data_IF_246655972375
#
_entry.id   IF_246655972375
#
_cell.length_a   1.000
_cell.length_b   1.000
_cell.length_c   1.000
_cell.angle_alpha   90.00
_cell.angle_beta   90.00
_cell.angle_gamma   90.00
#
_symmetry.space_group_name_H-M   'P 1'
#
loop_
_entity.id
_entity.type
_entity.pdbx_description
1 polymer ?
#
# COMPACT_ATOMS: atom_id res chain seq x y z
N UNK A 1 74.25 -27.03 44.55
CA UNK A 1 75.29 -28.12 45.05
C UNK A 1 74.45 -29.72 45.05
N UNK A 2 74.64 -30.10 44.12
CA UNK A 2 74.34 -31.51 44.30
C UNK A 2 73.12 -32.12 44.34
N UNK A 3 72.80 -32.56 42.07
CA UNK A 3 72.88 -33.86 42.00
C UNK A 3 72.10 -35.36 42.59
N UNK A 4 70.99 -35.86 42.26
CA UNK A 4 70.79 -37.01 42.88
C UNK A 4 69.83 -37.38 41.82
N UNK A 5 69.89 -37.82 40.81
CA UNK A 5 69.13 -38.91 39.98
C UNK A 5 69.32 -40.21 40.80
N UNK A 6 68.17 -41.21 40.56
CA UNK A 6 68.43 -42.41 40.46
C UNK A 6 67.13 -43.15 40.28
N UNK A 7 67.05 -44.19 39.29
CA UNK A 7 66.90 -45.15 38.86
C UNK A 7 66.44 -46.71 39.49
N UNK A 8 65.67 -46.92 39.65
CA UNK A 8 64.89 -48.24 39.09
C UNK A 8 64.03 -48.87 39.45
N UNK A 9 63.63 -49.54 38.52
CA UNK A 9 62.48 -50.95 38.26
C UNK A 9 61.09 -50.88 38.90
N UNK A 10 60.63 -51.32 37.82
CA UNK A 10 59.19 -51.96 37.34
C UNK A 10 58.83 -52.94 37.89
N UNK A 11 57.14 -52.49 38.53
CA UNK A 11 56.68 -53.68 38.98
C UNK A 11 54.89 -53.28 37.95
N UNK A 12 55.33 -54.58 37.15
CA UNK A 12 53.76 -54.56 36.16
C UNK A 12 52.93 -55.20 37.26
N UNK A 13 51.82 -54.18 37.99
CA UNK A 13 50.46 -54.46 38.12
C UNK A 13 49.34 -54.47 37.25
N UNK A 14 49.00 -54.98 36.89
CA UNK A 14 47.55 -54.75 36.05
C UNK A 14 46.26 -54.11 36.48
N UNK A 15 46.05 -53.22 36.28
CA UNK A 15 44.77 -52.18 37.11
C UNK A 15 43.90 -52.64 36.12
N UNK A 16 42.74 -53.49 36.55
CA UNK A 16 41.45 -53.36 35.70
C UNK A 16 40.90 -51.93 36.17
N UNK A 17 40.76 -51.56 35.11
CA UNK A 17 39.88 -50.03 35.22
C UNK A 17 38.41 -50.74 35.02
N UNK A 18 37.93 -50.36 36.27
CA UNK A 18 36.14 -50.48 35.97
C UNK A 18 35.88 -49.03 35.96
N UNK A 19 35.46 -48.91 33.77
CA UNK A 19 34.71 -47.72 33.95
C UNK A 19 33.52 -48.22 34.00
N UNK A 20 32.82 -47.00 35.14
CA UNK A 20 31.21 -46.69 35.39
C UNK A 20 31.06 -46.20 33.86
N UNK A 21 30.56 -46.70 32.95
CA UNK A 21 29.64 -45.99 32.12
C UNK A 21 28.39 -45.33 32.31
N UNK A 22 28.77 -44.43 33.11
CA UNK A 22 27.47 -43.95 33.48
C UNK A 22 26.69 -43.23 31.73
N UNK A 23 25.66 -43.92 31.85
CA UNK A 23 24.37 -43.59 30.57
C UNK A 23 24.27 -42.43 30.35
N UNK A 24 24.71 -42.14 29.16
CA UNK A 24 24.62 -40.64 28.78
C UNK A 24 23.54 -40.60 28.41
N UNK A 25 22.49 -39.32 28.92
CA UNK A 25 21.29 -39.28 28.65
C UNK A 25 21.72 -38.26 27.21
N UNK A 26 21.21 -38.59 26.15
CA UNK A 26 21.22 -37.98 24.82
C UNK A 26 20.01 -37.33 25.08
N UNK A 27 20.30 -36.22 25.29
CA UNK A 27 19.19 -35.15 25.05
C UNK A 27 18.66 -34.84 24.15
N UNK A 28 17.50 -35.86 23.30
CA UNK A 28 16.88 -35.03 22.19
C UNK A 28 16.86 -33.60 22.25
N UNK A 29 16.96 -32.66 21.81
CA UNK A 29 16.14 -31.51 21.74
C UNK A 29 14.94 -31.59 20.40
N UNK A 30 13.91 -32.23 21.06
CA UNK A 30 12.94 -31.87 20.13
C UNK A 30 12.74 -30.34 19.78
N UNK A 31 13.45 -30.64 18.52
CA UNK A 31 12.98 -28.79 18.06
C UNK A 31 11.34 -29.08 17.32
N UNK A 32 10.50 -28.48 18.54
CA UNK A 32 9.31 -28.13 18.34
C UNK A 32 9.50 -27.04 17.29
N UNK A 33 9.25 -28.24 15.85
CA UNK A 33 8.92 -26.90 14.67
C UNK A 33 7.06 -26.48 14.81
N UNK A 34 7.14 -24.70 15.00
CA UNK A 34 6.15 -24.43 15.61
C UNK A 34 5.67 -24.24 14.25
N UNK A 35 5.05 -25.38 13.97
CA UNK A 35 3.61 -24.71 12.57
C UNK A 35 3.15 -23.16 12.63
N UNK A 36 3.60 -21.86 12.40
CA UNK A 36 2.61 -21.28 12.48
C UNK A 36 1.92 -21.40 11.69
N UNK A 37 0.35 -21.00 12.26
CA UNK A 37 -0.73 -21.14 11.32
C UNK A 37 -0.96 -20.30 10.58
N UNK A 38 -1.20 -20.48 8.95
CA UNK A 38 -1.24 -19.17 8.06
C UNK A 38 -2.32 -18.61 8.06
N UNK A 39 -2.30 -17.77 8.34
CA UNK A 39 -3.69 -17.09 9.08
C UNK A 39 -4.30 -16.51 8.04
N UNK A 40 -5.40 -17.21 7.53
CA UNK A 40 -6.43 -16.58 6.10
C UNK A 40 -6.84 -15.08 5.99
N UNK A 41 -6.01 -14.36 5.52
CA UNK A 41 -6.60 -12.65 5.50
C UNK A 41 -8.15 -12.66 5.92
N UNK A 42 -8.63 -11.55 6.14
CA UNK A 42 -10.09 -11.21 6.51
C UNK A 42 -9.95 -9.62 6.22
N UNK A 43 -11.58 -9.11 6.26
CA UNK A 43 -11.66 -7.58 6.51
C UNK A 43 -13.15 -7.94 6.60
N UNK A 44 -13.14 -7.29 8.00
CA UNK A 44 -14.21 -7.02 8.93
C UNK A 44 -14.72 -5.85 9.10
N UNK A 45 -15.90 -5.38 8.48
CA UNK A 45 -16.34 -3.71 8.41
C UNK A 45 -16.64 -3.15 9.77
N UNK A 46 -15.75 -2.06 9.72
CA UNK A 46 -16.23 -1.45 11.10
C UNK A 46 -17.30 -0.20 10.70
N UNK A 47 -17.61 0.63 10.02
CA UNK A 47 -18.58 1.63 10.08
C UNK A 47 -18.49 1.99 8.42
N UNK A 48 -19.39 2.70 8.12
CA UNK A 48 -19.77 3.23 6.81
C UNK A 48 -20.52 4.64 7.06
N UNK A 49 -19.77 6.04 5.88
CA UNK A 49 -20.05 6.89 6.17
C UNK A 49 -21.48 7.14 6.22
N UNK A 50 -21.80 8.31 6.46
CA UNK A 50 -23.41 8.50 5.53
C UNK A 50 -23.17 8.77 3.97
N UNK A 51 -24.34 8.63 3.05
CA UNK A 51 -24.22 8.55 1.47
C UNK A 51 -24.13 9.77 0.94
N UNK A 52 -23.21 11.06 1.43
CA UNK A 52 -23.41 12.20 0.91
C UNK A 52 -22.12 12.75 -0.09
N UNK A 53 -20.87 11.66 0.27
CA UNK A 53 -19.77 11.96 -0.61
C UNK A 53 -20.10 11.21 -1.72
N UNK A 54 -20.42 12.41 -2.92
CA UNK A 54 -20.74 12.25 -4.42
C UNK A 54 -19.52 11.45 -4.99
N UNK A 55 -19.77 10.11 -5.62
CA UNK A 55 -18.69 9.15 -6.40
C UNK A 55 -17.13 9.05 -5.89
N UNK A 56 -17.14 9.09 -4.50
CA UNK A 56 -15.57 9.19 -4.01
C UNK A 56 -14.75 8.33 -4.94
N UNK A 57 -13.65 8.46 -5.49
CA UNK A 57 -12.68 8.08 -6.21
C UNK A 57 -11.80 7.20 -4.96
N UNK A 58 -11.15 8.28 -4.61
CA UNK A 58 -9.73 7.73 -3.57
C UNK A 58 -9.67 8.51 -2.04
N UNK A 59 -9.30 7.43 -1.20
CA UNK A 59 -9.54 7.71 0.22
C UNK A 59 -8.04 7.46 0.40
N UNK A 60 -7.74 9.10 1.34
CA UNK A 60 -5.99 9.15 1.71
C UNK A 60 -6.18 9.35 3.37
N UNK A 61 -5.62 8.43 3.59
CA UNK A 61 -5.34 8.56 5.45
C UNK A 61 -3.75 9.40 5.50
N UNK A 62 -3.86 10.50 6.91
CA UNK A 62 -3.09 11.76 6.95
C UNK A 62 -2.48 10.99 8.42
N UNK A 63 -1.70 9.91 8.55
CA UNK A 63 -1.03 9.48 9.94
C UNK A 63 -0.88 10.52 11.05
N UNK A 64 -0.48 11.91 10.59
CA UNK A 64 -0.19 12.67 11.33
C UNK A 64 -0.85 13.59 12.01
N UNK A 65 -2.15 14.02 11.38
CA UNK A 65 -3.21 14.51 12.18
C UNK A 65 -4.57 13.57 12.39
N UNK A 66 -4.46 12.17 11.82
CA UNK A 66 -5.51 11.56 12.10
C UNK A 66 -6.86 11.72 10.77
N UNK A 67 -6.69 12.29 9.92
CA UNK A 67 -7.72 13.08 9.13
C UNK A 67 -7.59 11.92 8.08
N UNK A 68 -8.80 11.74 7.48
CA UNK A 68 -8.85 10.82 6.33
C UNK A 68 -9.51 12.16 5.12
N UNK A 69 -8.60 11.94 3.85
CA UNK A 69 -9.49 12.84 2.87
C UNK A 69 -9.56 12.34 1.77
N UNK A 70 -10.85 12.40 1.13
CA UNK A 70 -11.90 11.50 0.26
C UNK A 70 -12.00 12.55 -1.15
N UNK A 71 -11.53 11.89 -2.85
CA UNK A 71 -11.88 12.86 -4.15
C UNK A 71 -12.96 12.58 -4.27
N UNK A 72 -13.65 13.57 -4.48
CA UNK A 72 -15.37 13.37 -5.08
C UNK A 72 -15.16 14.07 -6.42
N UNK A 73 -15.58 13.22 -7.29
CA UNK A 73 -16.23 13.55 -8.88
C UNK A 73 -18.18 13.77 -8.58
N UNK A 74 -17.91 14.85 -8.70
CA UNK A 74 -19.40 15.34 -8.51
C UNK A 74 -19.73 15.51 -10.24
N UNK A 75 -20.75 14.57 -10.24
CA UNK A 75 -21.39 14.20 -11.77
C UNK A 75 -21.08 13.09 -12.36
N UNK A 76 -21.17 12.01 -12.54
CA UNK A 76 -20.65 10.99 -12.85
C UNK A 76 -20.00 10.47 -13.70
N UNK A 77 -19.14 11.77 -14.73
CA UNK A 77 -18.69 12.33 -15.66
C UNK A 77 -17.05 11.78 -15.35
N UNK A 78 -16.46 11.05 -15.01
CA UNK A 78 -14.60 11.08 -14.84
C UNK A 78 -14.04 12.02 -15.19
N UNK A 79 -14.73 12.49 -16.71
CA UNK A 79 -13.82 13.03 -17.52
C UNK A 79 -14.20 14.74 -17.94
N UNK A 80 -15.45 14.70 -16.90
CA UNK A 80 -15.85 16.23 -17.36
C UNK A 80 -14.96 17.05 -16.49
N UNK A 81 -14.46 18.24 -17.45
CA UNK A 81 -13.81 19.70 -16.63
C UNK A 81 -14.60 20.37 -16.68
N UNK A 82 -15.82 20.75 -15.73
CA UNK A 82 -16.42 21.13 -15.14
C UNK A 82 -16.35 22.31 -14.14
N UNK A 83 -15.40 22.26 -13.05
CA UNK A 83 -14.97 22.66 -11.81
C UNK A 83 -15.89 22.25 -11.03
N UNK A 84 -16.75 21.24 -10.50
CA UNK A 84 -17.69 20.91 -9.60
C UNK A 84 -16.96 19.45 -8.37
N UNK A 85 -15.93 19.17 -8.96
CA UNK A 85 -14.96 18.29 -8.10
C UNK A 85 -14.45 18.39 -6.89
N UNK A 86 -14.50 18.16 -5.74
CA UNK A 86 -14.07 18.52 -4.43
C UNK A 86 -13.21 17.07 -3.37
N UNK A 87 -12.22 17.86 -2.56
CA UNK A 87 -11.84 16.82 -1.61
C UNK A 87 -12.64 17.33 -0.15
N UNK A 88 -13.28 16.41 0.40
CA UNK A 88 -13.36 16.27 1.91
C UNK A 88 -12.63 15.88 2.72
N UNK A 89 -12.96 15.60 3.73
CA UNK A 89 -12.15 15.61 5.07
C UNK A 89 -13.89 14.70 6.14
N UNK A 90 -13.25 13.32 6.27
CA UNK A 90 -13.82 12.53 7.36
C UNK A 90 -12.65 12.59 8.85
N UNK A 91 -13.23 11.91 9.91
CA UNK A 91 -12.61 11.38 10.91
C UNK A 91 -12.63 9.50 10.82
N UNK A 92 -11.79 9.33 11.54
CA UNK A 92 -11.75 7.58 11.39
C UNK A 92 -12.92 6.62 12.14
N UNK A 93 -13.91 7.55 12.77
CA UNK A 93 -14.97 7.04 13.28
C UNK A 93 -16.20 7.26 12.03
N UNK A 94 -15.89 7.85 10.54
CA UNK A 94 -16.84 7.88 9.41
C UNK A 94 -17.95 9.04 10.21
N UNK A 95 -17.00 9.77 10.55
CA UNK A 95 -18.05 11.18 10.65
C UNK A 95 -17.22 12.36 9.74
N UNK A 96 -18.20 12.76 8.77
CA UNK A 96 -17.70 13.95 8.01
C UNK A 96 -17.39 15.11 8.33
N UNK A 97 -16.37 15.55 8.70
CA UNK A 97 -15.87 16.80 9.51
C UNK A 97 -15.88 18.04 8.92
N UNK A 98 -15.46 18.03 7.20
CA UNK A 98 -15.81 19.12 6.46
C UNK A 98 -16.08 18.22 5.03
N UNK A 99 -17.27 18.56 4.80
CA UNK A 99 -17.53 18.41 3.05
C UNK A 99 -16.91 19.44 2.55
N UNK A 100 -16.58 19.46 1.00
CA UNK A 100 -16.41 20.30 0.27
C UNK A 100 -15.04 21.18 0.88
N UNK A 101 -13.89 20.83 1.52
CA UNK A 101 -13.10 21.60 2.35
C UNK A 101 -12.00 22.17 1.08
N UNK A 102 -12.33 21.27 0.03
CA UNK A 102 -12.01 21.93 -1.56
C UNK A 102 -12.49 22.01 -2.92
N UNK A 103 -12.70 22.93 -3.43
CA UNK A 103 -13.33 22.56 -4.62
C UNK A 103 -12.84 23.62 -5.34
N UNK A 104 -13.18 23.66 -6.77
CA UNK A 104 -12.84 23.98 -8.31
C UNK A 104 -12.10 23.23 -8.93
N UNK A 105 -11.99 21.77 -8.30
CA UNK A 105 -11.40 20.62 -8.81
C UNK A 105 -12.56 20.12 -10.20
N UNK A 106 -11.59 19.44 -11.53
CA UNK A 106 -13.13 19.22 -12.15
C UNK A 106 -13.09 17.32 -11.57
N UNK A 107 -12.64 16.27 -11.66
CA UNK A 107 -13.09 14.86 -11.59
C UNK A 107 -11.74 14.40 -10.88
N UNK A 108 -11.40 14.85 -9.20
CA UNK A 108 -10.41 14.38 -8.77
C UNK A 108 -9.65 13.22 -8.10
N UNK A 109 -8.80 12.76 -8.84
CA UNK A 109 -8.54 11.14 -8.41
C UNK A 109 -7.57 10.60 -7.26
N UNK A 110 -6.63 10.21 -7.28
CA UNK A 110 -5.21 9.92 -6.73
C UNK A 110 -4.84 10.91 -5.17
N UNK A 111 -4.63 10.59 -4.69
CA UNK A 111 -4.08 11.66 -3.86
C UNK A 111 -2.79 10.81 -2.75
N UNK A 112 -1.82 12.18 -2.97
CA UNK A 112 -0.46 11.84 -2.14
C UNK A 112 -0.46 13.26 -1.02
N UNK A 113 -0.07 12.67 0.23
CA UNK A 113 0.66 14.11 0.64
C UNK A 113 1.99 14.00 0.82
N UNK A 114 2.79 15.45 0.61
CA UNK A 114 4.15 15.44 0.52
C UNK A 114 4.37 16.75 1.07
N UNK A 115 5.25 17.59 1.53
CA UNK A 115 6.07 18.71 2.10
C UNK A 115 5.07 19.57 2.46
N UNK A 116 4.46 19.10 3.34
CA UNK A 116 2.38 20.15 3.78
C UNK A 116 2.14 20.56 2.99
N UNK A 117 2.09 19.68 1.51
CA UNK A 117 0.67 19.76 0.29
C UNK A 117 0.19 18.47 0.06
N UNK A 118 -1.32 18.38 -0.35
CA UNK A 118 -1.65 17.15 -0.80
C UNK A 118 -1.71 18.05 -2.12
N UNK A 119 -1.20 16.54 -2.34
CA UNK A 119 -1.24 16.54 -4.40
C UNK A 119 -2.37 15.88 -4.96
N UNK A 120 -2.95 16.11 -6.16
CA UNK A 120 -4.20 15.12 -6.21
C UNK A 120 -4.33 15.31 -7.95
N UNK A 121 -4.48 14.56 -9.02
CA UNK A 121 -4.27 14.34 -9.92
C UNK A 121 -5.47 14.70 -10.28
N UNK A 122 -6.12 15.20 -11.41
CA UNK A 122 -7.43 16.07 -12.26
C UNK A 122 -7.55 16.25 -13.55
N UNK A 123 -7.83 14.47 -14.39
CA UNK A 123 -8.07 14.33 -15.32
C UNK A 123 -6.80 14.33 -15.98
N UNK A 124 -6.22 15.80 -16.78
CA UNK A 124 -4.49 15.88 -17.22
C UNK A 124 -3.74 16.94 -16.30
N UNK A 125 -4.62 17.69 -15.29
CA UNK A 125 -3.19 18.30 -14.20
C UNK A 125 -3.24 17.46 -13.18
N UNK A 126 -1.65 17.67 -12.57
CA UNK A 126 -1.31 17.77 -11.22
C UNK A 126 -1.94 19.04 -10.34
N UNK A 127 -2.88 18.94 -8.80
CA UNK A 127 -2.97 20.05 -8.64
C UNK A 127 -2.20 19.90 -7.03
N UNK A 128 -1.00 20.83 -6.80
CA UNK A 128 -0.86 21.25 -5.21
C UNK A 128 -1.85 21.62 -4.89
N UNK A 129 -2.50 21.23 -3.11
CA UNK A 129 -2.97 22.03 -2.81
C UNK A 129 -2.14 22.37 -1.31
N UNK A 130 -2.51 23.22 -0.43
CA UNK A 130 -2.06 23.41 1.28
C UNK A 130 -2.77 22.83 1.81
N UNK A 131 -1.66 22.02 2.93
CA UNK A 131 -2.57 21.02 3.54
C UNK A 131 -3.61 21.84 4.84
N UNK A 132 -2.86 22.95 5.03
CA UNK A 132 -3.21 23.61 6.38
C UNK A 132 -4.74 24.70 5.37
N UNK A 133 -4.08 25.10 4.95
CA UNK A 133 -5.64 26.18 4.44
C UNK A 133 -6.37 25.15 3.41
N UNK A 134 -5.99 24.31 2.77
CA UNK A 134 -6.71 24.19 1.61
C UNK A 134 -6.95 25.06 0.36
N UNK A 135 -5.61 25.76 0.12
CA UNK A 135 -5.91 26.56 -1.19
C UNK A 135 -5.33 25.77 -2.37
N UNK A 136 -5.78 26.09 -3.55
CA UNK A 136 -5.29 25.26 -4.43
C UNK A 136 -4.09 26.26 -4.78
N UNK A 137 -2.73 25.88 -4.69
CA UNK A 137 -1.39 26.69 -4.98
C UNK A 137 -0.89 26.61 -6.31
N UNK A 138 -0.87 25.49 -7.21
CA UNK A 138 -0.63 25.49 -8.27
C UNK A 138 -1.07 24.16 -8.98
N UNK A 139 -1.48 24.28 -10.23
CA UNK A 139 -2.00 23.70 -11.37
C UNK A 139 -1.25 23.49 -12.51
N UNK A 140 -0.81 22.14 -12.36
CA UNK A 140 0.20 21.70 -13.79
C UNK A 140 -0.08 20.95 -14.73
N UNK A 141 -1.03 21.46 -16.21
CA UNK A 141 -1.31 20.63 -16.88
C UNK A 141 -0.15 19.46 -17.47
N UNK A 142 -0.24 18.46 -17.62
CA UNK A 142 1.09 17.16 -18.30
C UNK A 142 0.70 17.11 -19.48
N UNK A 143 1.25 17.28 -20.33
CA UNK A 143 1.40 17.32 -21.81
C UNK A 143 1.10 15.83 -22.45
N UNK A 144 0.00 15.76 -23.21
CA UNK A 144 -0.51 14.34 -23.62
C UNK A 144 -1.28 13.74 -22.61
N UNK A 145 -1.19 14.02 -21.41
CA UNK A 145 -1.91 13.38 -20.84
C UNK A 145 -3.71 13.30 -20.75
N UNK A 146 -4.03 11.60 -20.49
CA UNK A 146 -5.27 11.47 -21.45
C UNK A 146 -6.25 11.24 -19.73
N UNK A 147 -5.93 10.35 -18.47
CA UNK A 147 -6.54 10.13 -17.79
C UNK A 147 -5.31 9.79 -16.21
N UNK A 148 -5.15 11.18 -16.10
CA UNK A 148 -4.13 10.50 -14.61
C UNK A 148 -4.82 10.43 -13.77
N UNK A 149 -4.27 9.47 -12.84
CA UNK A 149 -4.86 8.65 -11.85
C UNK A 149 -4.71 8.60 -10.44
N UNK A 150 -3.82 7.23 -10.03
CA UNK A 150 -3.30 7.15 -8.81
C UNK A 150 -2.24 8.66 -8.56
N UNK A 151 -1.61 8.47 -7.45
CA UNK A 151 -0.89 9.13 -6.68
C UNK A 151 -0.03 8.58 -5.30
N UNK A 152 0.65 8.83 -5.63
CA UNK A 152 2.06 8.30 -3.99
C UNK A 152 3.02 9.25 -4.15
N UNK A 153 3.98 9.42 -2.93
CA UNK A 153 4.87 10.26 -2.55
C UNK A 153 5.87 9.30 -1.93
N UNK A 154 7.06 10.02 -1.77
CA UNK A 154 8.42 9.25 -1.50
C UNK A 154 9.41 10.26 -1.03
N UNK A 155 10.14 10.96 -0.17
CA UNK A 155 11.24 11.94 0.11
C UNK A 155 11.33 13.35 -0.25
N UNK A 156 10.01 13.88 -1.16
CA UNK A 156 9.76 15.14 -1.67
C UNK A 156 9.06 14.99 -3.16
N UNK A 157 9.14 13.21 -3.73
CA UNK A 157 8.84 13.35 -5.10
C UNK A 157 7.52 12.83 -5.10
N UNK A 158 6.43 13.21 -6.02
CA UNK A 158 5.72 12.72 -6.10
C UNK A 158 4.93 11.50 -7.65
N UNK A 159 4.99 10.52 -7.63
CA UNK A 159 4.51 9.93 -8.35
C UNK A 159 3.06 9.31 -9.20
N UNK A 160 3.02 9.33 -9.93
CA UNK A 160 1.41 9.61 -10.32
C UNK A 160 1.17 8.56 -12.19
N UNK A 161 0.10 8.25 -12.10
CA UNK A 161 -0.09 7.42 -13.05
C UNK A 161 -0.84 8.09 -14.20
N UNK A 162 -0.71 7.50 -15.67
CA UNK A 162 -1.80 8.01 -17.00
C UNK A 162 -2.41 6.39 -17.16
N UNK A 163 -3.40 6.41 -17.16
CA UNK A 163 -3.93 5.00 -17.26
C UNK A 163 -4.35 5.15 -18.60
N UNK A 164 -4.42 6.02 -19.21
CA UNK A 164 -5.12 5.86 -20.79
C UNK A 164 -3.86 5.51 -21.43
N UNK A 165 -2.59 6.68 -21.32
CA UNK A 165 -1.20 6.20 -21.66
C UNK A 165 -0.52 5.51 -21.61
N UNK A 166 -0.41 4.88 -20.20
CA UNK A 166 0.15 3.42 -19.64
C UNK A 166 1.55 4.18 -19.13
N UNK A 167 1.66 5.05 -18.78
CA UNK A 167 2.85 6.11 -18.37
C UNK A 167 2.95 6.91 -16.80
N UNK A 168 3.90 6.31 -16.16
CA UNK A 168 4.42 7.16 -14.80
C UNK A 168 4.86 8.24 -14.99
N UNK A 169 4.86 9.34 -14.55
CA UNK A 169 5.16 10.60 -14.11
C UNK A 169 5.74 10.49 -12.83
N UNK A 170 6.67 11.51 -12.70
CA UNK A 170 7.13 11.91 -11.10
C UNK A 170 6.91 13.68 -11.69
N UNK A 171 6.71 14.48 -10.37
CA UNK A 171 6.66 15.64 -9.67
C UNK A 171 8.23 15.69 -8.82
N UNK A 172 8.92 16.80 -9.06
CA UNK A 172 9.79 17.07 -7.84
C UNK A 172 10.41 18.59 -8.51
N UNK A 173 10.80 19.30 -7.42
CA UNK A 173 11.60 20.42 -7.70
C UNK A 173 10.86 21.56 -8.91
N UNK A 174 9.37 21.44 -8.96
CA UNK A 174 8.81 22.36 -10.07
C UNK A 174 8.78 21.76 -11.30
N UNK A 175 8.94 20.30 -11.32
CA UNK A 175 9.33 20.04 -13.14
C UNK A 175 8.27 19.14 -12.90
N UNK A 176 7.62 18.29 -14.17
CA UNK A 176 6.99 17.13 -14.56
C UNK A 176 8.11 16.29 -15.38
N UNK A 177 8.43 15.33 -15.12
CA UNK A 177 8.85 14.31 -15.47
C UNK A 177 8.21 12.69 -16.10
N UNK A 178 8.17 12.11 -17.38
CA UNK A 178 7.62 10.52 -17.34
C UNK A 178 8.98 10.33 -17.01
N UNK A 179 8.93 8.78 -16.00
CA UNK A 179 10.00 8.21 -15.64
C UNK A 179 9.57 7.06 -16.19
N UNK A 180 8.26 6.04 -16.77
CA UNK A 180 8.26 4.77 -17.14
C UNK A 180 6.70 5.31 -17.91
N UNK A 181 7.14 3.86 -19.15
CA UNK A 181 5.68 3.80 -20.34
C UNK A 181 5.54 2.70 -20.71
N UNK A 182 4.28 1.94 -20.85
CA UNK A 182 3.93 0.64 -21.39
C UNK A 182 3.04 -0.06 -20.66
N UNK A 183 2.88 0.69 -19.54
CA UNK A 183 2.32 -0.14 -18.69
C UNK A 183 0.20 0.03 -19.06
N UNK A 184 0.02 -0.66 -19.80
CA UNK A 184 -1.57 -0.63 -20.02
C UNK A 184 -2.04 -0.27 -19.37
N UNK A 185 -3.37 0.61 -18.92
CA UNK A 185 -4.30 0.41 -17.52
C UNK A 185 -3.75 0.74 -16.40
N UNK A 186 -2.56 1.17 -16.47
CA UNK A 186 -1.89 1.49 -14.65
C UNK A 186 -2.70 2.79 -14.23
N UNK A 187 -2.68 1.92 -12.81
CA UNK A 187 -3.76 2.53 -12.00
C UNK A 187 -3.28 3.00 -10.56
N UNK A 188 -3.11 1.91 -9.64
CA UNK A 188 -2.87 1.93 -8.11
C UNK A 188 -1.69 2.30 -8.33
N UNK A 189 -1.10 3.19 -7.57
CA UNK A 189 0.90 3.29 -7.55
C UNK A 189 1.20 3.36 -5.75
N UNK A 190 2.32 2.74 -5.08
CA UNK A 190 2.43 2.59 -4.09
C UNK A 190 4.43 2.85 -3.90
N UNK A 191 4.60 3.42 -3.16
CA UNK A 191 6.25 3.51 -2.76
C UNK A 191 7.09 3.68 -0.95
N UNK A 192 7.26 1.90 -1.40
CA UNK A 192 7.91 1.46 -0.27
C UNK A 192 9.39 2.84 0.82
N UNK A 193 9.31 2.51 1.36
CA UNK A 193 10.38 3.30 2.58
C UNK A 193 11.50 3.01 2.13
N UNK A 194 11.60 2.34 1.07
CA UNK A 194 13.55 2.31 0.68
C UNK A 194 13.59 3.00 -0.64
N UNK A 195 12.06 3.72 -1.36
CA UNK A 195 12.12 4.51 -2.37
C UNK A 195 11.37 3.39 -3.62
N UNK A 196 11.02 1.99 -3.27
CA UNK A 196 10.80 1.50 -4.69
C UNK A 196 9.79 0.90 -4.86
N UNK A 197 9.16 1.62 -6.26
CA UNK A 197 8.19 1.79 -6.70
C UNK A 197 7.16 0.34 -7.41
N UNK A 198 5.77 -0.01 -6.84
CA UNK A 198 4.97 -0.73 -7.24
C UNK A 198 3.66 0.05 -8.02
N UNK A 199 3.23 -1.07 -8.51
CA UNK A 199 2.36 -0.08 -9.42
C UNK A 199 1.07 -1.30 -10.48
N UNK A 200 -0.04 -1.23 -10.15
CA UNK A 200 -1.03 -2.38 -10.35
C UNK A 200 -1.48 -1.75 -11.83
N UNK A 201 -1.49 -2.53 -12.87
CA UNK A 201 -2.05 -2.17 -14.46
C UNK A 201 -2.97 -3.87 -15.03
N UNK A 202 -3.07 -3.71 -16.28
CA UNK A 202 -3.84 -5.12 -17.12
C UNK A 202 -3.09 -6.31 -16.46
N UNK A 203 -1.94 -6.29 -16.44
CA UNK A 203 -1.12 -7.60 -16.18
C UNK A 203 -0.96 -8.03 -14.61
N UNK A 204 -1.54 -7.41 -13.77
CA UNK A 204 -1.58 -7.39 -12.36
C UNK A 204 -0.24 -6.38 -11.38
N UNK A 205 -0.04 -7.23 -10.39
CA UNK A 205 0.94 -6.06 -9.58
C UNK A 205 2.41 -6.19 -10.25
N UNK A 206 3.20 -5.10 -10.44
CA UNK A 206 4.36 -5.08 -10.29
C UNK A 206 5.58 -4.37 -9.30
N UNK A 207 6.97 -4.63 -9.65
CA UNK A 207 8.08 -3.51 -9.02
C UNK A 207 8.84 -3.05 -10.34
N UNK A 208 9.28 -1.81 -9.68
CA UNK A 208 10.12 -1.18 -10.52
C UNK A 208 11.63 -1.73 -10.06
N UNK A 209 12.15 -2.37 -11.06
CA UNK A 209 13.90 -2.57 -10.66
C UNK A 209 14.72 -1.38 -10.74
N UNK A 210 16.02 -1.50 -10.27
CA UNK A 210 16.79 -0.32 -10.09
C UNK A 210 17.32 0.62 -11.90
N UNK A 211 17.24 -0.76 -12.88
CA UNK A 211 17.26 -0.69 -14.12
C UNK A 211 16.34 0.10 -14.73
N UNK A 212 15.19 0.51 -14.44
CA UNK A 212 14.16 0.92 -14.62
C UNK A 212 13.21 0.06 -15.32
N UNK A 213 13.39 -1.36 -15.33
CA UNK A 213 12.36 -2.71 -15.93
C UNK A 213 11.50 -2.26 -15.00
N UNK A 214 10.57 -3.28 -15.11
CA UNK A 214 9.41 -4.39 -14.22
C UNK A 214 9.61 -5.56 -14.20
N UNK A 215 9.08 -6.07 -13.10
CA UNK A 215 8.86 -7.77 -12.61
C UNK A 215 7.22 -7.52 -12.19
N UNK A 216 6.38 -8.29 -12.55
CA UNK A 216 5.20 -8.93 -12.10
C UNK A 216 5.49 -9.86 -11.06
N UNK A 217 5.02 -8.86 -9.89
CA UNK A 217 5.20 -9.61 -8.69
C UNK A 217 3.91 -10.46 -8.04
N UNK A 218 2.59 -10.30 -8.30
CA UNK A 218 1.09 -10.85 -9.04
C UNK A 218 0.98 -10.80 -10.28
N UNK A 219 0.31 -12.04 -10.52
CA UNK A 219 -0.22 -11.78 -11.89
C UNK A 219 -1.72 -12.21 -11.92
N UNK A 220 -2.22 -12.79 -10.33
CA UNK A 220 -3.61 -12.69 -10.63
C UNK A 220 -4.48 -11.78 -10.21
N UNK A 221 -4.41 -10.93 -9.18
CA UNK A 221 -5.00 -9.43 -9.43
C UNK A 221 -4.63 -8.61 -10.51
N UNK A 222 -5.41 -8.32 -11.83
CA UNK A 222 -4.89 -7.90 -13.09
C UNK A 222 -6.12 -6.72 -12.97
N UNK A 223 -5.82 -5.78 -13.49
CA UNK A 223 -7.18 -4.18 -13.88
C UNK A 223 -6.87 -3.60 -12.79
N UNK A 224 -6.48 -3.61 -11.15
CA UNK A 224 -6.21 -3.38 -10.01
C UNK A 224 -7.05 -1.62 -10.19
N UNK A 225 -7.18 -1.23 -9.11
CA UNK A 225 -7.49 0.27 -8.95
C UNK A 225 -6.58 0.31 -7.96
N UNK A 226 -6.56 0.77 -6.64
CA UNK A 226 -6.06 1.27 -5.65
C UNK A 226 -4.50 -0.14 -4.92
N UNK A 227 -3.50 0.84 -4.46
CA UNK A 227 -2.29 -0.42 -4.22
C UNK A 227 -2.36 0.13 -2.93
N UNK A 228 -1.65 -0.71 -1.47
CA UNK A 228 -1.34 -0.57 -0.82
C UNK A 228 -0.20 -1.42 -0.45
N UNK A 229 0.89 -0.77 0.01
CA UNK A 229 2.22 -1.74 0.78
C UNK A 229 1.79 -2.04 2.50
N UNK A 230 1.71 -2.83 2.91
CA UNK A 230 1.86 -3.68 4.35
C UNK A 230 3.23 -4.09 4.65
N UNK A 231 4.30 -3.93 3.99
CA UNK A 231 5.44 -4.02 4.32
C UNK A 231 5.77 -5.77 4.45
N UNK A 232 6.87 -6.31 4.37
CA UNK A 232 7.38 -8.02 4.25
C UNK A 232 6.76 -8.29 2.67
N UNK A 233 6.58 -7.76 1.90
CA UNK A 233 5.60 -7.99 0.68
C UNK A 233 4.73 -8.54 0.84
N UNK A 234 3.87 -8.23 1.64
CA UNK A 234 2.36 -7.76 1.38
C UNK A 234 1.75 -6.57 0.84
N UNK A 235 0.86 -6.99 0.63
CA UNK A 235 -0.28 -5.39 -0.12
C UNK A 235 -1.90 -6.05 0.14
N UNK A 236 -2.23 -4.87 -0.12
CA UNK A 236 -3.83 -4.42 0.02
C UNK A 236 -3.72 -4.12 -1.79
N UNK A 237 -4.64 -4.65 -2.04
CA UNK A 237 -4.92 -4.23 -4.09
C UNK A 237 -6.58 -4.10 -4.16
N UNK A 238 -7.12 -3.11 -4.65
CA UNK A 238 -8.80 -2.90 -5.43
C UNK A 238 -8.68 -3.28 -6.29
N UNK A 239 -9.85 -3.91 -6.73
CA UNK A 239 -10.19 -3.77 -8.52
C UNK A 239 -11.79 -3.00 -8.60
N UNK A 240 -11.76 -1.85 -9.14
CA UNK A 240 -13.10 -1.05 -9.39
C UNK A 240 -14.30 -1.90 -9.43
N UNK A 241 -14.58 -3.13 -9.64
CA UNK A 241 -15.62 -4.27 -10.01
C UNK A 241 -16.36 -4.17 -8.73
N UNK A 242 -15.37 -4.25 -7.89
CA UNK A 242 -15.85 -4.33 -5.94
C UNK A 242 -15.22 -5.52 -5.46
N UNK A 243 -13.85 -5.76 -5.49
CA UNK A 243 -12.83 -6.16 -4.99
C UNK A 243 -12.12 -5.90 -4.14
N UNK A 244 -11.21 -6.44 -2.74
CA UNK A 244 -10.45 -6.39 -2.56
C UNK A 244 -9.85 -7.12 -2.09
N UNK A 245 -7.93 -7.55 -2.35
CA UNK A 245 -7.54 -8.76 -2.02
C UNK A 245 -6.36 -8.12 -1.55
N UNK A 246 -5.73 -9.46 -0.74
CA UNK A 246 -4.23 -9.47 -0.13
C UNK A 246 -3.59 -10.05 -0.84
N UNK A 247 -2.10 -9.30 -1.08
CA UNK A 247 -1.19 -10.48 -2.13
C UNK A 247 -0.39 -10.60 -1.07
N UNK A 248 0.52 -11.61 -1.42
CA UNK A 248 1.50 -12.02 -0.92
C UNK A 248 2.76 -12.87 -1.75
N UNK A 249 4.03 -13.07 -1.15
CA UNK A 249 4.58 -14.42 -1.77
C UNK A 249 4.43 -15.62 -1.80
N UNK A 250 3.00 -15.31 -0.92
CA UNK A 250 2.51 -16.81 -1.37
C UNK A 250 1.06 -16.90 -2.03
N UNK A 251 0.77 -16.23 -2.85
CA UNK A 251 -0.52 -15.66 -3.49
C UNK A 251 -1.27 -14.77 -2.80
N UNK A 252 -2.33 -14.59 -3.46
CA UNK A 252 -3.31 -13.79 -3.66
C UNK A 252 -4.70 -14.33 -2.86
N UNK A 253 -5.31 -13.62 -1.97
CA UNK A 253 -6.59 -14.07 -1.39
C UNK A 253 -7.82 -13.03 -1.43
N UNK A 254 -8.71 -12.86 -2.31
CA UNK A 254 -9.82 -12.44 -2.06
C UNK A 254 -10.45 -12.21 -1.16
N UNK A 255 -10.27 -10.87 -0.36
CA UNK A 255 -11.26 -10.55 1.41
C UNK A 255 -12.53 -9.98 1.34
N UNK A 256 -12.80 -9.44 -0.24
CA UNK A 256 -14.08 -8.47 -0.05
C UNK A 256 -14.60 -8.89 -1.54
N UNK A 257 -15.87 -8.91 -1.54
CA UNK A 257 -16.34 -9.31 -2.98
C UNK A 257 -18.05 -8.42 -2.74
N UNK A 258 -18.11 -7.23 -3.54
CA UNK A 258 -19.18 -6.40 -3.47
C UNK A 258 -20.05 -6.27 -4.87
N UNK A 259 -19.49 -6.52 -6.04
CA UNK A 259 -20.21 -6.64 -7.04
C UNK A 259 -22.15 -6.66 -7.13
N UNK A 260 -22.73 -8.27 -6.41
CA UNK A 260 -23.85 -7.95 -5.88
C UNK A 260 -24.82 -6.53 -5.42
N UNK A 261 -23.83 -6.13 -4.00
CA UNK A 261 -24.13 -5.04 -3.78
C UNK A 261 -24.01 -3.73 -4.74
N UNK A 262 -23.52 -3.85 -5.98
CA UNK A 262 -23.48 -2.49 -6.67
C UNK A 262 -22.64 -1.72 -6.23
N UNK A 263 -21.30 -2.22 -5.11
CA UNK A 263 -20.66 -1.41 -4.88
C UNK A 263 -19.21 -1.43 -5.38
N UNK A 264 -18.68 -0.32 -5.98
CA UNK A 264 -17.47 -0.26 -6.27
C UNK A 264 -16.30 0.02 -5.89
N UNK A 265 -15.50 -0.66 -5.91
CA UNK A 265 -13.87 -0.37 -4.72
C UNK A 265 -13.19 0.04 -5.37
N UNK A 266 -13.26 1.91 -5.75
CA UNK A 266 -11.96 2.09 -6.56
C UNK A 266 -10.99 2.56 -5.69
N UNK A 267 -9.64 3.18 -5.40
CA UNK A 267 -8.83 3.34 -5.03
C UNK A 267 -8.88 2.89 -3.29
N UNK A 268 -8.06 3.24 -2.32
CA UNK A 268 -7.58 2.58 -1.44
C UNK A 268 -6.99 3.22 -0.04
N UNK A 269 -7.50 3.79 1.13
CA UNK A 269 -6.90 4.67 2.22
C UNK A 269 -6.35 3.31 3.07
N UNK A 270 -5.17 3.33 3.82
CA UNK A 270 -5.00 2.35 4.80
C UNK A 270 -4.25 3.27 5.82
N UNK A 271 -5.07 2.72 7.41
CA UNK A 271 -4.32 3.03 8.57
C UNK A 271 -3.42 2.31 9.23
N UNK A 272 -1.97 2.26 8.79
CA UNK A 272 -1.18 0.71 9.56
C UNK A 272 -1.03 0.66 11.13
N UNK A 273 -1.56 1.95 11.53
CA UNK A 273 -1.29 1.76 13.58
C UNK A 273 -2.32 1.02 13.73
N UNK A 274 -3.54 0.96 12.94
CA UNK A 274 -4.69 -0.08 14.16
C UNK A 274 -5.14 -1.23 12.47
N UNK A 275 -4.05 -1.07 11.31
CA UNK A 275 -4.63 -1.91 10.19
C UNK A 275 -6.18 -1.81 9.78
N UNK A 276 -6.20 -0.37 9.40
CA UNK A 276 -7.83 -0.44 8.86
C UNK A 276 -7.45 0.07 7.12
N UNK A 277 -8.59 -0.75 6.78
CA UNK A 277 -8.35 -0.17 5.43
C UNK A 277 -10.30 0.08 5.22
N UNK A 278 -9.60 1.74 4.52
CA UNK A 278 -10.70 2.67 4.01
C UNK A 278 -10.99 2.11 2.91
N UNK A 279 -12.21 1.87 2.08
CA UNK A 279 -12.49 1.72 0.97
C UNK A 279 -13.77 2.85 0.77
N UNK A 280 -13.25 3.49 -0.66
CA UNK A 280 -14.10 4.44 -1.49
C UNK A 280 -15.51 3.47 -2.32
N UNK A 281 -17.33 3.92 -2.08
CA UNK A 281 -17.84 3.05 -2.71
C UNK A 281 -17.83 3.28 -4.29
N UNK A 282 -17.71 4.58 -4.36
CA UNK A 282 -17.79 5.30 -6.07
C UNK A 282 -18.93 4.99 -6.13
N UNK A 283 -19.62 4.69 -6.99
CA UNK A 283 -21.68 5.02 -7.08
C UNK A 283 -22.10 4.69 -5.58
N UNK A 284 -21.76 4.25 -4.23
CA UNK A 284 -22.76 4.64 -2.91
C UNK A 284 -22.44 5.73 -2.74
N UNK A 285 -21.97 6.49 -2.38
CA UNK A 285 -21.43 8.15 -2.36
C UNK A 285 -20.88 7.68 -0.72
N UNK A 286 -20.46 6.66 -0.28
CA UNK A 286 -19.93 6.26 0.93
C UNK A 286 -18.22 6.24 1.14
N UNK A 287 -17.53 6.27 2.43
CA UNK A 287 -16.20 5.35 2.63
C UNK A 287 -16.78 4.58 3.17
N UNK A 288 -16.35 3.32 3.46
CA UNK A 288 -16.53 1.97 4.43
C UNK A 288 -15.38 1.78 4.77
N UNK A 289 -14.97 1.49 6.36
CA UNK A 289 -13.59 0.90 7.09
C UNK A 289 -13.77 -0.14 7.64
N UNK A 290 -12.50 -0.94 7.33
CA UNK A 290 -12.54 -2.27 7.55
C UNK A 290 -11.26 -2.54 8.42
N UNK A 291 -11.30 -3.40 9.47
CA UNK A 291 -10.32 -3.94 10.38
C UNK A 291 -10.10 -5.05 9.33
N UNK A 292 -8.52 -4.65 8.98
CA UNK A 292 -7.54 -6.04 8.44
C UNK A 292 -7.17 -6.72 9.28
N UNK A 293 -7.20 -8.34 9.01
CA UNK A 293 -6.60 -9.37 9.78
C UNK A 293 -5.87 -10.76 9.05
N UNK A 294 -4.68 -10.34 9.04
CA UNK A 294 -3.60 -11.35 8.12
C UNK A 294 -2.51 -11.82 8.72
#
# INVERSE_FOLDING_TARGET
>A
MKTGIKFSLLGLAAGVVFAQCTPQKTTETEETVVVEEVKTPTLTMLWETEPTLETVESVLFDESTGKIYTSNIIGQNPLEKDGKGSISIIGTDGSIIEQDWVTGLNAPKGMAISNGHLYVTDIDELVEINLESGEITNKWAVEGAQFLNDVAAHDGVVYFTDMNTGKVHSYQNGSISTISEGHNSINGIAVANDGTIYGLDESGLKKWNADGSTTIVNAEVTGGDGLVILGNDNFVASRWVGEIWFVSPDGATKMLDTKEAESNTADIGFNPSENIVYVPTFFKNKVAAYKLDY
#
